data_IF_613420129630
#
_entry.id   IF_613420129630
#
_cell.length_a   1.000
_cell.length_b   1.000
_cell.length_c   1.000
_cell.angle_alpha   90.00
_cell.angle_beta   90.00
_cell.angle_gamma   90.00
#
_symmetry.space_group_name_H-M   'P 1'
#
loop_
_entity.id
_entity.type
_entity.pdbx_description
1 polymer ?
#
# COMPACT_ATOMS: atom_id res chain seq x y z
N UNK A 1 -12.40 7.71 10.08
CA UNK A 1 -11.25 7.63 9.49
C UNK A 1 -11.29 6.55 8.37
N UNK A 2 -10.61 6.38 7.01
CA UNK A 2 -10.81 5.66 6.13
C UNK A 2 -9.04 4.62 6.08
N UNK A 3 -9.48 3.34 6.32
CA UNK A 3 -8.60 2.44 6.40
C UNK A 3 -8.50 1.74 4.91
N UNK A 4 -7.46 1.42 4.00
CA UNK A 4 -7.18 0.24 3.06
C UNK A 4 -6.42 -0.50 3.35
N UNK A 5 -6.59 -1.78 3.34
CA UNK A 5 -5.82 -2.76 3.72
C UNK A 5 -5.60 -3.62 2.55
N UNK A 6 -4.25 -4.05 1.83
CA UNK A 6 -3.94 -4.89 0.95
C UNK A 6 -2.54 -5.35 1.16
N UNK A 7 -2.58 -7.29 1.24
CA UNK A 7 -1.38 -8.04 1.55
C UNK A 7 -1.64 -8.56 -0.05
N UNK A 8 0.24 -8.50 -0.23
CA UNK A 8 0.57 -9.38 -1.40
C UNK A 8 1.62 -10.39 -1.20
N UNK A 9 1.93 -11.50 -1.58
CA UNK A 9 2.73 -12.59 -1.69
C UNK A 9 3.80 -12.34 -2.61
N UNK A 10 5.36 -12.22 -1.82
CA UNK A 10 6.36 -12.01 -2.74
C UNK A 10 6.82 -13.78 -3.02
N UNK A 11 7.35 -13.49 -4.49
CA UNK A 11 8.34 -14.59 -4.70
C UNK A 11 9.29 -15.54 -3.91
N UNK A 12 9.50 -16.58 -4.29
CA UNK A 12 10.23 -17.43 -2.96
C UNK A 12 11.77 -16.87 -3.72
N UNK A 13 12.48 -16.18 -2.99
CA UNK A 13 13.75 -15.77 -2.91
C UNK A 13 13.80 -14.07 -2.82
N UNK A 14 12.43 -13.31 -3.40
CA UNK A 14 12.62 -12.10 -3.06
C UNK A 14 13.38 -11.78 -2.02
N UNK A 15 14.40 -10.73 -2.57
CA UNK A 15 15.36 -9.46 -1.50
C UNK A 15 14.36 -8.83 -1.09
N UNK A 16 13.70 -8.37 0.23
CA UNK A 16 13.18 -7.31 0.73
C UNK A 16 13.50 -5.58 0.45
N UNK A 17 14.91 -5.41 0.28
CA UNK A 17 15.15 -4.65 0.09
C UNK A 17 14.79 -4.18 -1.46
N UNK A 18 14.95 -4.93 -2.13
CA UNK A 18 14.54 -4.87 -3.85
C UNK A 18 13.06 -4.27 -4.07
N UNK A 19 11.96 -5.07 -2.91
CA UNK A 19 10.88 -4.91 -3.32
C UNK A 19 10.26 -3.50 -2.88
N UNK A 20 11.08 -2.38 -1.57
CA UNK A 20 10.70 -1.57 -1.27
C UNK A 20 11.46 -0.60 -1.93
N UNK A 21 12.20 -0.88 -2.73
CA UNK A 21 13.19 0.13 -3.62
C UNK A 21 12.29 0.00 -4.86
N UNK A 22 11.41 -1.05 -5.41
CA UNK A 22 10.34 -0.66 -6.48
C UNK A 22 9.34 -0.20 -6.22
N UNK A 23 8.72 -0.57 -4.85
CA UNK A 23 7.54 -0.26 -4.49
C UNK A 23 8.16 2.21 -3.98
N UNK A 24 9.30 2.01 -3.82
CA UNK A 24 9.67 3.53 -3.30
C UNK A 24 9.77 4.11 -5.21
N UNK A 25 10.19 3.49 -6.12
CA UNK A 25 10.11 3.91 -7.40
C UNK A 25 8.42 3.77 -8.04
N UNK A 26 7.46 2.99 -7.97
CA UNK A 26 6.19 2.86 -8.45
C UNK A 26 5.82 4.71 -7.54
N UNK A 27 6.00 4.47 -6.33
CA UNK A 27 5.31 5.61 -5.48
C UNK A 27 5.59 6.90 -5.88
N UNK A 28 6.57 7.50 -6.38
CA UNK A 28 7.52 8.82 -6.65
C UNK A 28 6.03 9.04 -7.94
N UNK A 29 5.36 7.89 -9.00
CA UNK A 29 4.48 8.30 -10.21
C UNK A 29 3.42 8.80 -9.42
N UNK A 30 2.85 8.52 -8.17
CA UNK A 30 1.84 9.58 -7.60
C UNK A 30 2.30 10.15 -6.57
N UNK A 31 3.60 11.22 -6.84
CA UNK A 31 3.97 12.21 -6.31
C UNK A 31 3.79 11.88 -4.53
N UNK A 32 4.23 11.13 -3.96
CA UNK A 32 4.35 10.36 -2.71
C UNK A 32 5.84 10.77 -1.85
N UNK A 33 5.94 11.36 -0.89
CA UNK A 33 6.59 11.40 -0.08
C UNK A 33 7.44 10.97 0.83
N UNK A 34 7.93 9.74 0.37
CA UNK A 34 8.46 9.26 1.88
C UNK A 34 9.39 9.53 2.97
N UNK A 35 8.56 9.05 4.43
CA UNK A 35 8.93 9.90 5.34
C UNK A 35 9.50 8.96 6.23
N UNK A 36 9.36 8.05 5.88
CA UNK A 36 9.91 7.40 7.27
C UNK A 36 10.76 5.81 6.05
N UNK A 37 11.57 5.09 6.38
CA UNK A 37 12.19 4.00 5.55
C UNK A 37 13.50 2.75 6.64
N UNK A 38 13.12 1.89 6.72
CA UNK A 38 14.01 0.77 7.50
C UNK A 38 13.82 -0.23 6.12
N UNK A 39 14.86 -1.23 6.72
CA UNK A 39 14.93 -2.70 5.49
C UNK A 39 13.57 -3.60 5.77
N UNK A 40 12.77 -3.10 6.43
CA UNK A 40 11.15 -3.70 6.63
C UNK A 40 9.93 -3.14 6.68
N UNK A 41 10.38 -2.13 6.57
CA UNK A 41 8.66 -0.79 6.86
C UNK A 41 9.23 0.32 5.96
N UNK A 42 8.23 0.73 5.27
CA UNK A 42 8.29 2.41 4.60
C UNK A 42 6.89 3.06 4.73
N UNK A 43 7.30 4.47 4.93
CA UNK A 43 5.55 5.21 5.19
C UNK A 43 6.06 6.34 3.96
N UNK A 44 4.88 6.83 4.00
CA UNK A 44 5.17 7.65 2.62
C UNK A 44 3.80 8.66 2.58
N UNK A 45 3.48 9.73 2.53
CA UNK A 45 2.61 11.01 2.63
C UNK A 45 2.02 10.89 0.79
N UNK A 46 1.05 10.86 0.63
CA UNK A 46 0.42 11.29 -0.69
C UNK A 46 -0.96 12.28 -0.49
N UNK A 47 -0.80 12.58 -1.36
CA UNK A 47 -1.89 13.98 -1.46
C UNK A 47 -2.90 13.47 -2.78
N UNK A 48 -3.86 13.66 -2.39
CA UNK A 48 -5.61 13.42 -3.24
C UNK A 48 -5.02 14.78 -4.68
N UNK A 49 -5.60 14.56 -5.48
CA UNK A 49 -5.91 15.42 -6.93
C UNK A 49 -6.46 16.85 -5.57
N UNK A 50 -5.87 18.15 -6.70
CA UNK A 50 -6.52 18.82 -5.38
C UNK A 50 -6.00 19.62 -4.45
N UNK A 51 -5.23 18.30 -3.50
CA UNK A 51 -4.74 18.37 -2.69
C UNK A 51 -5.73 18.48 -1.07
N UNK A 52 -6.99 18.15 -1.53
CA UNK A 52 -8.05 17.86 -0.52
C UNK A 52 -7.80 17.60 0.82
N UNK A 53 -7.66 16.17 0.49
CA UNK A 53 -6.89 15.23 1.81
C UNK A 53 -5.91 14.58 1.72
N UNK A 54 -5.11 14.61 3.08
CA UNK A 54 -3.55 13.70 3.15
C UNK A 54 -3.90 12.29 3.40
N UNK A 55 -2.97 11.76 2.81
CA UNK A 55 -3.15 10.40 3.23
C UNK A 55 -1.93 9.68 3.84
N UNK A 56 -2.07 8.82 4.11
CA UNK A 56 -0.70 8.02 4.54
C UNK A 56 -0.73 6.71 4.31
N UNK A 57 0.48 5.81 3.83
CA UNK A 57 0.60 4.68 3.17
C UNK A 57 1.73 4.40 4.66
N UNK A 58 1.19 2.56 4.70
CA UNK A 58 2.43 1.72 5.64
C UNK A 58 2.35 0.88 5.08
N UNK A 59 3.95 0.24 4.69
CA UNK A 59 4.62 -0.94 3.83
C UNK A 59 5.27 -1.81 4.96
N UNK A 60 4.76 -2.69 5.26
CA UNK A 60 5.41 -3.75 6.22
C UNK A 60 5.71 -5.16 5.44
N UNK A 61 7.08 -5.53 5.26
CA UNK A 61 7.43 -6.72 4.78
C UNK A 61 7.44 -7.54 6.39
N UNK A 62 6.57 -8.82 5.79
CA UNK A 62 6.43 -9.56 7.55
C UNK A 62 6.67 -11.39 6.90
N UNK A 63 7.87 -11.84 7.48
CA UNK A 63 8.29 -13.26 7.24
C UNK A 63 6.89 -14.18 7.90
N UNK A 64 6.71 -14.83 7.05
CA UNK A 64 5.74 -15.80 7.41
C UNK A 64 5.99 -17.10 7.17
N UNK A 65 5.18 -18.30 7.81
CA UNK A 65 5.59 -19.51 7.18
C UNK A 65 5.74 -19.90 6.21
N UNK A 66 4.21 -19.51 5.52
CA UNK A 66 4.13 -19.33 4.25
C UNK A 66 5.22 -18.86 2.57
N UNK A 67 6.16 -18.02 3.29
CA UNK A 67 6.83 -16.85 2.90
C UNK A 67 6.47 -15.63 3.00
N UNK A 68 7.23 -14.81 2.10
CA UNK A 68 7.01 -13.21 2.73
C UNK A 68 6.05 -12.66 2.22
N UNK A 69 5.39 -11.63 2.83
CA UNK A 69 4.25 -10.89 2.64
C UNK A 69 4.77 -9.73 2.89
N UNK A 70 4.18 -8.43 1.73
CA UNK A 70 4.35 -7.33 1.82
C UNK A 70 2.56 -6.76 2.05
N UNK A 71 2.88 -6.19 3.48
CA UNK A 71 1.02 -5.36 3.58
C UNK A 71 1.23 -3.62 3.58
N UNK A 72 0.55 -3.65 2.57
CA UNK A 72 -0.16 -2.35 2.42
C UNK A 72 -1.01 -1.61 3.44
N UNK A 73 -0.71 -0.46 3.74
CA UNK A 73 -2.11 -0.01 4.59
C UNK A 73 -2.31 1.63 4.05
N UNK A 74 -3.16 1.92 3.02
CA UNK A 74 -3.35 3.21 2.89
C UNK A 74 -4.52 4.22 4.28
N UNK A 75 -4.15 5.46 4.69
CA UNK A 75 -5.20 5.96 5.87
C UNK A 75 -5.40 7.22 5.17
N UNK A 76 -6.64 7.38 5.64
CA UNK A 76 -6.83 8.93 5.91
C UNK A 76 -7.97 9.57 6.75
N UNK A 77 -7.99 10.80 6.60
CA UNK A 77 -9.11 11.35 7.61
C UNK A 77 -10.78 11.40 7.08
N UNK A 78 -10.26 10.94 5.34
CA UNK A 78 -12.05 10.89 5.03
C UNK A 78 -13.05 10.06 5.95
N UNK A 79 -14.09 10.54 5.63
CA UNK A 79 -15.00 9.30 6.58
C UNK A 79 -15.87 8.00 5.42
N UNK A 80 -15.79 7.46 6.10
CA UNK A 80 -16.70 6.09 5.41
C UNK A 80 -17.73 6.02 4.91
N UNK A 81 -18.49 7.34 5.91
CA UNK A 81 -20.23 6.94 5.37
C UNK A 81 -20.00 7.08 4.35
N UNK A 82 -19.72 7.76 3.16
CA UNK A 82 -19.72 7.57 1.98
C UNK A 82 -18.89 6.80 0.98
N UNK A 83 -18.39 5.60 1.63
CA UNK A 83 -17.72 4.96 1.10
C UNK A 83 -15.85 5.36 1.07
N UNK A 84 -15.73 6.44 1.36
CA UNK A 84 -14.24 7.20 1.22
C UNK A 84 -14.02 7.38 -0.54
N UNK A 85 -14.80 7.89 -1.11
CA UNK A 85 -14.37 7.78 -2.59
C UNK A 85 -12.67 8.19 -2.48
N UNK A 86 -12.46 9.67 -2.33
CA UNK A 86 -10.78 10.16 -2.62
C UNK A 86 -9.84 9.00 -2.45
N UNK A 87 -10.45 8.45 -1.03
CA UNK A 87 -9.29 7.34 -0.43
C UNK A 87 -9.13 6.11 -1.21
N UNK A 88 -10.60 6.14 -1.72
CA UNK A 88 -10.68 4.49 -2.48
C UNK A 88 -10.29 5.21 -4.05
N UNK A 89 -10.21 5.95 -4.63
CA UNK A 89 -9.62 6.36 -6.05
C UNK A 89 -7.63 6.31 -5.68
N UNK A 90 -7.68 6.86 -4.78
CA UNK A 90 -6.20 6.72 -5.05
C UNK A 90 -5.75 5.11 -4.25
N UNK A 91 -6.12 4.32 -3.28
CA UNK A 91 -6.05 2.76 -3.34
C UNK A 91 -6.67 1.89 -4.74
N UNK A 92 -7.10 2.17 -4.97
CA UNK A 92 -7.39 1.69 -7.33
C UNK A 92 -6.32 2.12 -7.83
N UNK A 93 -6.12 3.13 -7.73
CA UNK A 93 -4.60 3.92 -8.11
C UNK A 93 -3.28 2.87 -8.10
N UNK A 94 -3.32 2.76 -6.66
CA UNK A 94 -2.07 2.00 -6.23
C UNK A 94 -2.16 0.68 -6.81
N UNK A 95 -3.22 0.07 -6.52
CA UNK A 95 -3.55 -1.70 -6.82
C UNK A 95 -3.18 -1.68 -8.39
N UNK A 96 -3.59 -0.83 -9.38
CA UNK A 96 -3.35 -0.46 -10.44
C UNK A 96 -1.50 -0.82 -10.95
N UNK A 97 -1.15 0.30 -9.89
CA UNK A 97 0.16 0.23 -10.50
C UNK A 97 1.04 -0.86 -9.88
N UNK A 98 0.58 -1.47 -8.54
CA UNK A 98 1.02 -2.44 -8.34
C UNK A 98 1.11 -4.14 -9.72
N UNK A 99 -0.09 -3.62 -9.99
CA UNK A 99 -0.43 -4.92 -11.00
C UNK A 99 0.23 -4.55 -12.23
N UNK A 100 0.84 -3.75 -12.62
CA UNK A 100 1.46 -3.13 -13.84
C UNK A 100 2.71 -3.29 -13.46
N UNK A 101 3.53 -3.13 -12.48
CA UNK A 101 5.13 -2.67 -12.41
C UNK A 101 5.96 -3.70 -11.04
N UNK A 102 4.61 -4.04 -10.12
CA UNK A 102 5.05 -5.39 -9.44
C UNK A 102 4.61 -6.52 -9.69
N UNK A 103 4.18 -6.77 -10.34
CA UNK A 103 3.14 -8.01 -11.47
C UNK A 103 3.70 -9.61 -10.78
N UNK A 104 5.04 -9.54 -10.47
CA UNK A 104 5.57 -10.81 -9.39
C UNK A 104 5.44 -10.84 -8.58
N UNK A 105 4.62 -9.80 -7.51
CA UNK A 105 3.85 -10.41 -6.36
C UNK A 105 2.69 -10.38 -6.47
N UNK A 106 1.76 -11.21 -5.64
CA UNK A 106 0.32 -11.99 -5.66
C UNK A 106 -0.36 -11.30 -5.05
N UNK A 107 -1.22 -11.04 -5.34
CA UNK A 107 -2.70 -10.42 -4.20
C UNK A 107 -3.20 -11.53 -3.55
N UNK A 108 -3.27 -11.46 -2.04
CA UNK A 108 -3.48 -12.46 -1.58
C UNK A 108 -5.11 -11.63 -0.59
N UNK A 109 -4.40 -10.96 0.08
CA UNK A 109 -5.93 -9.98 0.15
C UNK A 109 -5.84 -8.50 0.14
N UNK A 110 -7.06 -8.05 -0.03
CA UNK A 110 -7.85 -7.05 -0.21
C UNK A 110 -8.82 -6.20 0.64
N UNK A 111 -8.90 -5.44 1.53
CA UNK A 111 -9.94 -4.71 2.25
C UNK A 111 -10.49 -3.41 1.67
N UNK A 112 -11.53 -3.15 1.05
CA UNK A 112 -11.78 -1.67 0.53
C UNK A 112 -12.60 -0.90 2.08
N UNK A 113 -12.73 -1.81 3.29
CA UNK A 113 -12.81 -1.24 4.38
C UNK A 113 -12.31 -1.14 5.08
N UNK A 114 -12.98 -0.07 6.59
CA UNK A 114 -11.85 -0.77 7.76
C UNK A 114 -12.21 -1.80 8.32
N UNK A 115 -11.95 -2.63 9.26
CA UNK A 115 -11.91 -3.62 10.29
C UNK A 115 -11.52 -4.99 9.53
N UNK A 116 -11.43 -5.24 8.42
CA UNK A 116 -11.66 -6.33 7.58
C UNK A 116 -9.98 -6.80 7.50
N UNK A 117 -9.41 -8.32 8.40
CA UNK A 117 -8.13 -8.76 8.74
C UNK A 117 -8.28 -9.78 7.70
N UNK A 118 -7.28 -10.54 6.99
CA UNK A 118 -6.93 -11.37 6.24
C UNK A 118 -6.27 -12.56 7.52
N UNK A 119 -7.14 -13.72 7.39
CA UNK A 119 -6.80 -14.43 7.77
C UNK A 119 -6.20 -15.57 7.42
#
# INVERSE_FOLDING_TARGET
MARFLLVLQLPPGSAANSVLDSLTAMLAQVDAEIDHRTPAHLSALLKSAGESQRMQLFADLQSKAGGNRLELVLLSREGMGTGAPITRQMFEQLVSLLEQQLSSLALVFRSDRDGAVPV
#
